data_IF_845704383880
#
_entry.id   IF_845704383880
#
_cell.length_a   1.000
_cell.length_b   1.000
_cell.length_c   1.000
_cell.angle_alpha   90.00
_cell.angle_beta   90.00
_cell.angle_gamma   90.00
#
_symmetry.space_group_name_H-M   'P 1'
#
loop_
_entity.id
_entity.type
_entity.pdbx_description
1 polymer ?
#
# COMPACT_ATOMS: atom_id res chain seq x y z
N UNK A 1 27.01 9.25 -20.54
CA UNK A 1 27.26 8.03 -20.44
C UNK A 1 26.80 8.48 -18.57
N UNK A 2 26.17 7.55 -18.09
CA UNK A 2 25.76 7.84 -16.67
C UNK A 2 26.74 7.03 -15.90
N UNK A 3 27.08 8.16 -15.19
CA UNK A 3 28.49 7.71 -13.99
C UNK A 3 28.26 8.59 -13.02
N UNK A 4 27.76 7.56 -12.15
CA UNK A 4 27.32 7.90 -10.63
C UNK A 4 28.40 8.78 -9.66
N UNK A 5 29.25 8.23 -10.01
CA UNK A 5 30.79 9.07 -9.26
C UNK A 5 30.56 10.27 -9.76
N UNK A 6 30.73 10.86 -11.03
CA UNK A 6 31.22 11.85 -11.62
C UNK A 6 30.03 12.65 -11.31
N UNK A 7 28.95 12.42 -11.53
CA UNK A 7 27.61 12.79 -10.99
C UNK A 7 27.44 13.41 -9.82
N UNK A 8 27.77 12.76 -8.86
CA UNK A 8 28.20 13.07 -7.87
C UNK A 8 29.14 14.08 -6.58
N UNK A 9 30.31 14.19 -7.88
CA UNK A 9 31.29 15.00 -8.09
C UNK A 9 30.65 16.34 -8.49
N UNK A 10 30.08 16.57 -9.02
CA UNK A 10 29.29 17.59 -10.00
C UNK A 10 28.45 18.49 -9.08
N UNK A 11 27.91 17.69 -8.05
CA UNK A 11 26.84 17.93 -7.55
C UNK A 11 26.76 19.23 -6.68
N UNK A 12 25.54 19.92 -6.96
CA UNK A 12 26.19 21.56 -6.27
C UNK A 12 25.81 21.28 -4.87
N UNK A 13 26.31 22.40 -4.02
CA UNK A 13 26.15 21.62 -2.26
C UNK A 13 24.89 21.16 -1.91
N UNK A 14 24.33 22.40 -2.43
CA UNK A 14 22.38 22.09 -2.11
C UNK A 14 21.83 20.76 -2.20
N UNK A 15 22.38 19.75 -3.56
CA UNK A 15 21.95 18.77 -3.92
C UNK A 15 22.55 17.62 -3.10
N UNK A 16 23.72 18.03 -2.53
CA UNK A 16 24.21 16.88 -1.33
C UNK A 16 23.80 17.06 -0.25
N UNK A 17 23.45 17.82 0.62
CA UNK A 17 22.78 18.27 1.45
C UNK A 17 21.62 17.25 1.28
N UNK A 18 20.45 17.93 0.29
CA UNK A 18 19.27 16.52 0.09
C UNK A 18 19.61 15.33 0.05
N UNK A 19 20.67 15.22 -0.94
CA UNK A 19 20.75 13.38 -0.89
C UNK A 19 21.29 12.70 0.27
N UNK A 20 21.84 13.47 1.21
CA UNK A 20 22.00 13.06 2.28
C UNK A 20 21.18 12.96 3.40
N UNK A 21 20.07 13.73 3.07
CA UNK A 21 18.66 14.03 3.94
C UNK A 21 17.94 12.74 3.64
N UNK A 22 17.94 13.06 2.27
CA UNK A 22 16.65 11.47 2.00
C UNK A 22 17.49 10.27 1.86
N UNK A 23 18.89 9.52 1.72
CA UNK A 23 19.55 8.73 2.01
C UNK A 23 19.20 8.18 3.51
N UNK A 24 19.88 9.12 4.74
CA UNK A 24 19.18 8.72 5.79
C UNK A 24 18.11 8.42 6.70
N UNK A 25 16.83 9.43 5.44
CA UNK A 25 15.96 8.67 6.30
C UNK A 25 15.38 7.29 5.56
N UNK A 26 15.85 6.99 4.10
CA UNK A 26 15.94 5.95 3.44
C UNK A 26 16.15 4.26 4.33
N UNK A 27 17.58 4.32 4.43
CA UNK A 27 17.98 3.50 5.69
C UNK A 27 17.46 3.41 6.83
N UNK A 28 16.62 4.17 7.51
CA UNK A 28 15.48 4.01 8.77
C UNK A 28 14.40 3.17 8.44
N UNK A 29 13.90 3.91 7.12
CA UNK A 29 12.28 3.73 6.48
C UNK A 29 13.07 2.39 5.95
N UNK A 30 14.03 2.07 5.62
CA UNK A 30 14.06 0.50 4.84
C UNK A 30 14.25 -0.74 5.91
N UNK A 31 14.83 -0.34 7.26
CA UNK A 31 15.14 -1.01 8.17
C UNK A 31 13.76 -1.60 9.07
N UNK A 32 13.47 -0.20 9.05
CA UNK A 32 12.01 -0.64 9.34
C UNK A 32 10.94 -1.16 8.97
N UNK A 33 10.65 -0.90 7.96
CA UNK A 33 9.88 -1.81 6.54
C UNK A 33 10.23 -3.17 6.21
N UNK A 34 11.61 -3.52 6.13
CA UNK A 34 11.94 -4.87 6.26
C UNK A 34 11.61 -5.85 7.59
N UNK A 35 11.54 -5.10 8.47
CA UNK A 35 11.42 -5.83 10.02
C UNK A 35 9.67 -5.82 9.91
N UNK A 36 9.09 -4.64 9.86
CA UNK A 36 7.79 -4.47 9.84
C UNK A 36 6.79 -5.86 9.11
N UNK A 37 7.38 -5.66 7.72
CA UNK A 37 6.86 -7.12 6.64
C UNK A 37 7.25 -8.08 6.63
N UNK A 38 8.38 -8.03 7.00
CA UNK A 38 8.88 -9.59 8.19
C UNK A 38 7.77 -10.53 9.30
N UNK A 39 7.21 -9.43 9.81
CA UNK A 39 6.22 -9.57 11.10
C UNK A 39 5.04 -9.45 10.34
N UNK A 40 4.61 -8.93 9.44
CA UNK A 40 3.69 -8.76 8.41
C UNK A 40 2.75 -9.86 8.22
N UNK A 41 4.31 -10.77 7.42
CA UNK A 41 4.04 -12.16 6.46
C UNK A 41 3.90 -13.27 7.76
N UNK A 42 4.45 -13.35 8.76
CA UNK A 42 4.45 -14.17 9.83
C UNK A 42 3.20 -14.15 10.68
N UNK A 43 2.67 -13.05 10.85
CA UNK A 43 1.46 -13.04 11.30
C UNK A 43 0.30 -13.55 10.77
N UNK A 44 0.19 -12.89 9.14
CA UNK A 44 -0.88 -13.69 8.22
C UNK A 44 -0.63 -15.15 8.02
N UNK A 45 1.14 -15.56 7.94
CA UNK A 45 1.02 -17.10 8.02
C UNK A 45 0.01 -17.96 8.95
N UNK A 46 0.35 -17.20 10.15
CA UNK A 46 -0.30 -17.76 11.28
C UNK A 46 -1.19 -17.37 11.39
N UNK A 47 -2.30 -16.25 10.96
CA UNK A 47 -4.11 -16.29 10.94
C UNK A 47 -4.46 -17.41 10.31
N UNK A 48 -3.46 -17.84 8.85
CA UNK A 48 -4.01 -18.77 8.05
C UNK A 48 -4.48 -18.07 7.31
N UNK A 49 -3.65 -18.52 5.71
CA UNK A 49 -4.75 -17.94 4.49
C UNK A 49 -5.23 -18.27 3.87
N UNK A 50 -6.48 -18.21 4.81
CA UNK A 50 -8.29 -18.97 4.36
C UNK A 50 -9.01 -17.55 3.91
N UNK A 51 -9.04 -16.47 4.53
CA UNK A 51 -9.79 -15.34 3.35
C UNK A 51 -8.86 -14.76 2.48
N UNK A 52 -9.81 -13.75 1.81
CA UNK A 52 -9.36 -13.39 0.63
C UNK A 52 -8.56 -12.24 0.78
N UNK A 53 -9.24 -11.44 1.80
CA UNK A 53 -8.59 -10.68 2.89
C UNK A 53 -6.77 -10.88 3.25
N UNK A 54 -7.11 -11.83 4.11
CA UNK A 54 -5.44 -12.30 5.04
C UNK A 54 -4.77 -12.79 3.58
N UNK A 55 -5.27 -13.24 2.29
CA UNK A 55 -4.25 -13.65 1.20
C UNK A 55 -4.08 -12.78 0.50
N UNK A 56 -4.56 -11.28 0.41
CA UNK A 56 -4.21 -10.16 -0.13
C UNK A 56 -3.19 -9.57 0.47
N UNK A 57 -3.37 -9.27 2.14
CA UNK A 57 -2.21 -8.80 2.96
C UNK A 57 -1.00 -9.50 2.92
N UNK A 58 -1.31 -10.58 3.12
CA UNK A 58 0.12 -11.56 2.67
C UNK A 58 0.90 -10.79 1.68
N UNK A 59 0.44 -11.28 0.46
CA UNK A 59 0.64 -10.87 -1.03
C UNK A 59 1.22 -9.25 -0.91
N UNK A 60 0.67 -8.42 -0.39
CA UNK A 60 1.27 -7.00 -0.10
C UNK A 60 2.47 -7.18 0.64
N UNK A 61 2.26 -7.78 2.24
CA UNK A 61 3.66 -7.69 2.63
C UNK A 61 4.75 -8.26 1.92
N UNK A 62 4.48 -9.30 1.50
CA UNK A 62 5.11 -10.36 0.63
C UNK A 62 6.22 -9.24 -0.69
N UNK A 63 5.27 -8.47 -1.74
CA UNK A 63 5.95 -7.36 -2.52
C UNK A 63 6.51 -6.10 -1.97
N UNK A 64 5.85 -5.84 -1.04
CA UNK A 64 6.65 -4.73 -0.19
C UNK A 64 7.80 -5.56 0.31
N UNK A 65 7.97 -6.34 1.05
CA UNK A 65 9.54 -6.68 1.47
C UNK A 65 10.20 -7.28 0.52
N UNK A 66 10.06 -7.59 -0.65
CA UNK A 66 10.76 -7.75 -1.99
C UNK A 66 11.48 -6.70 -2.41
N UNK A 67 10.53 -5.81 -2.80
CA UNK A 67 10.48 -4.20 -3.33
C UNK A 67 11.57 -3.69 -2.07
N UNK A 68 11.56 -3.80 -0.99
CA UNK A 68 12.21 -3.27 -0.14
C UNK A 68 13.94 -3.70 -0.16
N UNK A 69 13.99 -5.16 -0.10
CA UNK A 69 15.14 -5.76 0.31
C UNK A 69 15.72 -5.54 -1.54
N UNK A 70 15.29 -5.10 -2.38
CA UNK A 70 16.12 -4.92 -4.14
C UNK A 70 16.26 -3.89 -3.87
N UNK A 71 15.98 -2.56 -3.18
CA UNK A 71 15.94 -1.12 -2.96
C UNK A 71 17.39 -0.84 -2.23
N UNK A 72 17.56 -1.79 -1.70
CA UNK A 72 18.68 -1.74 -0.13
C UNK A 72 19.99 -1.41 -1.38
N UNK A 73 20.70 -2.63 -2.29
CA UNK A 73 21.47 -2.00 -3.01
C UNK A 73 22.12 -1.00 -3.40
N UNK A 74 21.09 -0.40 -4.08
CA UNK A 74 20.76 1.25 -4.75
C UNK A 74 21.41 1.99 -3.51
N UNK A 75 20.49 2.04 -2.26
CA UNK A 75 20.90 3.20 -1.54
C UNK A 75 21.94 2.96 -0.98
N UNK A 76 22.48 1.56 -1.01
CA UNK A 76 23.89 1.03 -0.30
C UNK A 76 24.93 2.01 -1.15
N UNK A 77 24.98 1.90 -2.54
CA UNK A 77 25.52 2.38 -3.61
C UNK A 77 25.54 3.77 -3.78
N UNK A 78 24.92 4.90 -3.44
CA UNK A 78 24.35 6.04 -3.31
C UNK A 78 24.92 6.19 -2.39
N UNK A 79 24.85 5.89 -1.06
CA UNK A 79 25.94 6.84 0.19
C UNK A 79 26.83 6.24 0.02
N UNK A 80 27.95 5.09 -0.79
CA UNK A 80 29.15 5.06 -0.75
C UNK A 80 29.31 5.84 -1.43
N UNK A 81 28.83 6.17 -2.70
CA UNK A 81 29.17 7.19 -4.14
C UNK A 81 29.76 8.44 -3.04
N UNK A 82 28.73 9.10 -2.73
CA UNK A 82 28.23 10.30 -2.13
C UNK A 82 29.08 10.22 -0.86
N UNK A 83 29.71 9.53 0.27
CA UNK A 83 30.91 9.53 1.18
C UNK A 83 32.14 9.45 0.51
N UNK A 84 32.49 8.45 -0.18
CA UNK A 84 33.83 7.71 -0.92
C UNK A 84 33.53 7.45 -2.45
N UNK A 85 33.52 9.42 -2.93
CA UNK A 85 33.67 9.41 -4.33
C UNK A 85 34.61 8.23 -5.18
N UNK A 86 35.82 8.96 -4.46
CA UNK A 86 36.54 7.69 -4.95
C UNK A 86 37.53 6.61 -4.68
N UNK A 87 36.22 5.56 -4.50
CA UNK A 87 35.76 4.44 -3.61
C UNK A 87 35.74 3.53 -5.28
N UNK A 88 37.10 2.45 -4.56
CA UNK A 88 37.89 1.87 -5.70
C UNK A 88 36.89 0.66 -5.85
N UNK A 89 35.46 0.99 -6.39
CA UNK A 89 34.97 -0.22 -6.97
C UNK A 89 35.24 -1.45 -7.86
N UNK A 90 35.23 -2.52 -7.30
CA UNK A 90 35.32 -3.97 -8.04
C UNK A 90 34.43 -4.50 -9.16
N UNK A 91 33.50 -3.35 -9.28
CA UNK A 91 32.32 -3.40 -10.87
C UNK A 91 31.85 -1.91 -10.68
N UNK A 92 31.30 -1.54 -11.91
CA UNK A 92 30.43 -0.75 -11.96
C UNK A 92 29.13 -0.76 -10.91
N UNK A 93 29.35 0.52 -10.27
CA UNK A 93 27.91 1.26 -9.08
C UNK A 93 26.92 1.15 -9.75
N UNK A 94 26.67 1.39 -11.45
CA UNK A 94 25.37 1.69 -11.39
C UNK A 94 24.87 0.00 -11.68
N UNK A 95 25.83 -0.97 -11.67
CA UNK A 95 24.96 -2.24 -11.64
C UNK A 95 23.98 -2.29 -10.00
N UNK A 96 24.11 -1.50 -9.04
CA UNK A 96 23.25 -1.55 -7.87
C UNK A 96 22.20 -0.01 -7.79
N UNK A 97 22.78 0.45 -8.72
CA UNK A 97 21.29 1.61 -8.54
C UNK A 97 20.82 1.81 -9.87
N UNK A 98 21.20 1.12 -10.52
CA UNK A 98 20.16 0.89 -12.15
C UNK A 98 19.94 -0.97 -12.08
N UNK A 99 20.22 -1.21 -11.82
CA UNK A 99 20.41 -2.96 -12.19
C UNK A 99 19.62 -4.05 -11.21
N UNK A 100 19.38 -3.25 -10.02
CA UNK A 100 18.57 -3.88 -8.85
C UNK A 100 16.97 -3.08 -8.77
N UNK A 101 17.35 -2.06 -9.44
CA UNK A 101 16.52 -0.88 -9.37
C UNK A 101 15.04 -1.24 -10.25
N UNK A 102 15.48 -1.85 -11.56
CA UNK A 102 14.60 -2.18 -12.47
C UNK A 102 13.55 -3.28 -11.63
N UNK A 103 13.96 -4.52 -10.86
CA UNK A 103 13.50 -5.24 -10.54
C UNK A 103 12.72 -5.01 -8.90
N UNK A 104 13.43 -3.91 -8.20
CA UNK A 104 12.74 -3.68 -7.16
C UNK A 104 11.06 -2.07 -7.62
N UNK A 105 11.33 -1.83 -8.54
CA UNK A 105 10.00 -1.31 -8.92
C UNK A 105 9.10 -2.33 -9.55
N UNK A 106 9.55 -3.56 -10.31
CA UNK A 106 8.83 -4.30 -10.42
C UNK A 106 7.59 -4.95 -9.44
N UNK A 107 8.39 -5.22 -8.20
CA UNK A 107 7.38 -5.19 -6.97
C UNK A 107 6.84 -4.42 -6.53
N UNK A 108 7.06 -3.31 -6.82
CA UNK A 108 6.33 -1.92 -6.52
C UNK A 108 5.46 -1.78 -7.07
N UNK A 109 5.52 -2.04 -8.35
CA UNK A 109 4.09 -2.06 -9.47
C UNK A 109 3.08 -3.37 -8.51
N UNK A 110 3.92 -3.84 -8.56
CA UNK A 110 2.65 -4.96 -8.07
C UNK A 110 1.98 -5.22 -6.60
N UNK A 111 2.74 -4.37 -5.70
CA UNK A 111 2.40 -3.52 -4.18
C UNK A 111 1.25 -2.83 -5.15
N UNK A 112 1.20 -1.84 -5.56
CA UNK A 112 0.53 -1.04 -6.37
C UNK A 112 -1.19 -1.48 -6.73
N UNK A 113 -0.83 -2.53 -7.97
CA UNK A 113 -1.69 -3.38 -8.37
C UNK A 113 -2.74 -4.33 -7.07
N UNK A 114 -1.72 -4.57 -6.44
CA UNK A 114 -2.09 -5.55 -5.01
C UNK A 114 -3.10 -4.57 -4.29
N UNK A 115 -2.80 -3.34 -3.97
CA UNK A 115 -3.68 -2.37 -3.42
C UNK A 115 -4.69 -1.55 -3.96
N UNK A 116 -4.57 -1.79 -5.19
CA UNK A 116 -6.17 -1.17 -6.29
C UNK A 116 -7.35 -2.65 -6.07
N UNK A 117 -6.32 -3.77 -6.37
CA UNK A 117 -7.34 -5.06 -6.18
C UNK A 117 -7.90 -4.96 -4.36
N UNK A 118 -7.23 -4.57 -3.66
CA UNK A 118 -7.91 -4.64 -2.33
C UNK A 118 -8.81 -3.39 -2.46
N UNK A 119 -8.76 -2.33 -2.88
CA UNK A 119 -9.70 -1.42 -2.75
C UNK A 119 -11.19 -1.25 -3.20
N UNK A 120 -10.81 -2.09 -4.61
CA UNK A 120 -12.15 -2.73 -5.19
C UNK A 120 -12.64 -3.85 -4.74
N UNK A 121 -11.98 -4.97 -4.07
CA UNK A 121 -12.78 -5.96 -2.97
C UNK A 121 -13.54 -5.18 -1.67
N UNK A 122 -12.75 -4.27 -1.28
CA UNK A 122 -13.45 -3.12 -0.62
C UNK A 122 -14.99 -2.60 -0.65
N UNK A 123 -14.82 -1.96 -1.73
CA UNK A 123 -15.63 -0.97 -2.44
C UNK A 123 -16.84 -1.94 -2.42
N UNK A 124 -16.84 -3.41 -2.99
CA UNK A 124 -17.64 -4.48 -3.53
C UNK A 124 -18.03 -4.93 -2.26
N UNK A 125 -17.50 -5.02 -1.57
CA UNK A 125 -18.04 -5.58 0.07
C UNK A 125 -19.04 -4.62 1.05
N UNK A 126 -18.49 -3.49 0.08
CA UNK A 126 -20.20 -2.50 1.23
C UNK A 126 -20.94 -2.25 -0.17
N UNK A 127 -20.91 -1.83 -1.36
CA UNK A 127 -21.52 -1.92 -2.05
C UNK A 127 -22.79 -2.81 -2.40
N UNK A 128 -22.12 -4.11 -2.45
CA UNK A 128 -22.68 -5.17 -2.82
C UNK A 128 -22.54 -6.56 -2.11
N UNK A 129 -22.87 -6.46 -0.64
CA UNK A 129 -23.00 -7.25 0.28
C UNK A 129 -23.21 -8.61 0.23
N UNK A 130 -24.45 -8.96 -0.07
CA UNK A 130 -25.15 -9.95 -1.00
C UNK A 130 -24.54 -10.72 -1.77
N UNK A 131 -24.08 -9.90 -2.42
CA UNK A 131 -23.38 -10.79 -4.13
C UNK A 131 -21.37 -11.20 -3.88
N UNK A 132 -21.17 -10.17 -3.20
CA UNK A 132 -19.41 -10.55 -2.51
C UNK A 132 -18.81 -11.85 -2.06
N UNK A 133 -20.20 -12.70 -1.35
CA UNK A 133 -19.49 -13.87 -0.44
C UNK A 133 -19.13 -14.68 -2.46
N UNK A 134 -20.06 -14.72 -2.99
CA UNK A 134 -19.89 -15.96 -4.01
C UNK A 134 -19.12 -15.20 -5.41
N UNK A 135 -18.94 -13.61 -5.74
CA UNK A 135 -18.04 -13.18 -6.54
C UNK A 135 -16.44 -13.15 -5.79
N UNK A 136 -16.42 -12.79 -4.87
CA UNK A 136 -14.48 -13.07 -4.29
C UNK A 136 -14.06 -13.99 -3.51
N UNK A 137 -14.21 -15.37 -3.81
CA UNK A 137 -13.49 -16.76 -3.24
C UNK A 137 -12.08 -16.80 -3.39
N UNK A 138 -12.09 -17.68 -2.41
CA UNK A 138 -10.03 -17.71 -1.98
C UNK A 138 -9.14 -17.97 -3.55
N UNK A 139 -9.56 -18.77 -4.43
CA UNK A 139 -9.04 -19.45 -5.62
C UNK A 139 -9.19 -18.33 -6.24
N UNK A 140 -10.05 -17.51 -6.70
CA UNK A 140 -9.96 -16.58 -7.52
C UNK A 140 -9.57 -15.23 -6.84
N UNK A 141 -9.29 -15.10 -5.66
CA UNK A 141 -8.38 -14.17 -5.22
C UNK A 141 -6.96 -14.74 -5.41
N UNK A 142 -6.83 -15.64 -5.51
CA UNK A 142 -5.44 -16.32 -5.45
C UNK A 142 -5.18 -16.12 -7.09
N UNK A 143 -5.82 -16.50 -8.00
CA UNK A 143 -5.50 -16.26 -9.07
C UNK A 143 -5.68 -14.83 -9.73
N UNK A 144 -6.36 -14.22 -9.70
CA UNK A 144 -6.09 -12.54 -9.80
C UNK A 144 -4.83 -12.11 -9.32
N UNK A 145 -4.42 -12.50 -7.91
CA UNK A 145 -3.00 -11.93 -7.27
C UNK A 145 -2.10 -12.12 -8.49
N UNK A 146 -2.02 -13.77 -8.66
CA UNK A 146 -0.91 -14.13 -9.82
C UNK A 146 -1.09 -13.51 -10.96
N UNK A 147 -2.16 -13.44 -11.54
CA UNK A 147 -2.38 -12.66 -12.85
C UNK A 147 -2.04 -11.05 -12.52
N UNK A 148 -2.03 -10.29 -11.53
CA UNK A 148 -1.49 -9.24 -11.56
C UNK A 148 0.22 -9.53 -11.57
N UNK A 149 0.60 -10.47 -10.98
CA UNK A 149 2.19 -9.76 -10.47
C UNK A 149 2.41 -10.33 -11.92
N UNK A 150 1.79 -11.53 -12.82
CA UNK A 150 2.47 -11.55 -14.45
C UNK A 150 2.18 -10.61 -15.32
N UNK A 151 1.24 -9.32 -14.80
CA UNK A 151 0.61 -8.37 -15.62
C UNK A 151 2.12 -7.51 -15.34
N UNK A 152 2.62 -7.11 -14.06
CA UNK A 152 3.56 -6.29 -13.52
C UNK A 152 4.78 -6.71 -14.49
N UNK A 153 4.99 -7.80 -14.74
CA UNK A 153 6.13 -8.71 -15.42
C UNK A 153 5.95 -8.56 -16.81
N UNK A 154 4.74 -8.55 -17.36
CA UNK A 154 4.78 -8.32 -18.85
C UNK A 154 5.26 -6.60 -19.29
N UNK A 155 4.69 -5.95 -18.28
CA UNK A 155 4.68 -4.45 -18.58
C UNK A 155 5.85 -4.22 -18.45
N UNK A 156 6.98 -5.10 -17.38
CA UNK A 156 8.16 -3.94 -16.71
C UNK A 156 9.18 -5.28 -18.41
N UNK A 157 8.70 -6.02 -19.03
CA UNK A 157 9.88 -6.84 -19.38
C UNK A 157 10.38 -6.13 -20.55
N UNK A 158 10.54 -5.16 -21.12
CA UNK A 158 11.20 -4.44 -22.15
C UNK A 158 12.24 -3.85 -21.37
N UNK A 159 12.07 -3.15 -20.13
CA UNK A 159 13.19 -2.59 -19.45
C UNK A 159 14.37 -3.67 -19.01
N UNK A 160 13.56 -4.72 -18.82
CA UNK A 160 15.23 -5.88 -18.62
C UNK A 160 15.69 -6.30 -19.61
N UNK A 161 15.60 -5.59 -21.05
CA UNK A 161 16.40 -6.10 -22.03
C UNK A 161 17.35 -4.86 -22.34
N UNK A 162 17.42 -3.88 -21.89
CA UNK A 162 18.04 -2.77 -22.11
C UNK A 162 19.45 -2.74 -21.27
N UNK A 163 19.23 -3.35 -20.34
CA UNK A 163 20.70 -3.25 -19.50
C UNK A 163 21.60 -4.30 -20.04
N UNK A 164 22.96 -4.97 -19.78
CA UNK A 164 23.51 -5.84 -20.47
C UNK A 164 25.36 -5.60 -19.50
N UNK A 165 25.45 -6.60 -19.25
CA UNK A 165 26.56 -6.71 -18.19
C UNK A 165 27.61 -6.76 -19.25
N UNK A 166 28.91 -6.27 -19.47
CA UNK A 166 30.14 -6.48 -20.39
C UNK A 166 31.57 -6.22 -19.33
N UNK A 167 32.11 -6.77 -19.91
CA UNK A 167 33.64 -6.44 -19.25
C UNK A 167 34.49 -5.65 -20.04
N UNK A 168 35.02 -4.60 -19.07
CA UNK A 168 35.62 -3.31 -19.88
C UNK A 168 36.78 -3.05 -18.72
N UNK A 169 37.69 -2.90 -19.65
CA UNK A 169 39.24 -2.66 -19.36
C UNK A 169 39.55 -1.41 -18.78
N UNK A 170 39.56 -0.34 -17.77
CA UNK A 170 40.10 0.93 -16.66
C UNK A 170 41.20 0.73 -17.98
N UNK A 171 41.44 1.75 -18.69
CA UNK A 171 42.67 2.26 -18.75
C UNK A 171 43.68 2.89 -18.39
N UNK A 172 43.38 3.87 -17.13
CA UNK A 172 44.10 4.07 -16.17
C UNK A 172 45.20 3.10 -15.43
N UNK A 173 44.10 2.19 -15.18
CA UNK A 173 44.86 0.96 -14.21
C UNK A 173 45.33 -0.38 -15.04
N UNK A 174 44.47 -0.21 -16.14
CA UNK A 174 44.48 -1.27 -16.99
C UNK A 174 43.93 -2.90 -16.51
N UNK A 175 42.96 -2.74 -15.35
CA UNK A 175 42.36 -3.90 -14.84
C UNK A 175 40.94 -3.60 -15.52
N UNK A 176 40.45 -5.16 -15.62
CA UNK A 176 39.19 -5.53 -16.26
C UNK A 176 38.59 -5.33 -15.19
N UNK A 177 37.03 -4.53 -15.35
CA UNK A 177 36.03 -4.83 -14.42
C UNK A 177 34.63 -4.90 -15.03
N UNK A 178 33.43 -5.70 -14.21
CA UNK A 178 31.90 -5.22 -14.89
C UNK A 178 31.53 -3.95 -15.16
N UNK A 179 30.73 -4.14 -16.11
CA UNK A 179 30.18 -2.38 -16.56
C UNK A 179 28.68 -3.10 -16.94
N UNK A 180 27.93 -2.15 -16.21
CA UNK A 180 26.27 -2.15 -16.94
C UNK A 180 26.26 -1.02 -18.07
N UNK A 181 26.49 -1.35 -19.32
CA UNK A 181 26.25 -1.08 -20.69
C UNK A 181 24.77 -1.00 -21.33
N UNK A 182 24.41 0.20 -21.47
CA UNK A 182 22.73 0.17 -22.17
C UNK A 182 23.17 -0.37 -24.02
N UNK A 183 21.97 -0.85 -23.96
CA UNK A 183 21.84 -1.36 -25.41
C UNK A 183 21.63 -0.10 -26.16
N UNK A 184 21.73 -0.15 -27.84
CA UNK A 184 20.99 0.77 -28.45
C UNK A 184 19.86 0.86 -28.19
N UNK A 185 18.92 0.68 -28.21
CA UNK A 185 17.30 0.39 -28.10
C UNK A 185 16.80 0.88 -26.39
N UNK A 186 18.27 1.55 -25.79
CA UNK A 186 17.42 2.12 -24.26
C UNK A 186 16.71 3.18 -24.41
N UNK A 187 17.12 4.05 -25.18
CA UNK A 187 16.29 5.29 -25.38
C UNK A 187 15.13 5.19 -25.47
N UNK A 188 14.26 4.65 -26.30
CA UNK A 188 13.68 4.23 -26.96
C UNK A 188 12.59 3.10 -26.22
N UNK A 189 13.20 2.09 -25.83
CA UNK A 189 12.22 1.41 -24.60
C UNK A 189 12.21 1.73 -23.39
N UNK A 190 12.94 3.36 -22.78
CA UNK A 190 12.78 4.10 -21.40
C UNK A 190 11.84 5.02 -22.11
N UNK A 191 11.79 5.77 -23.13
CA UNK A 191 10.27 6.88 -23.77
C UNK A 191 8.99 5.61 -23.08
N UNK A 192 8.98 4.60 -24.06
CA UNK A 192 8.02 3.47 -23.67
C UNK A 192 7.60 3.50 -22.68
N UNK A 193 8.49 3.00 -21.08
CA UNK A 193 8.65 2.53 -20.03
C UNK A 193 8.31 3.52 -19.61
N UNK A 194 8.59 4.93 -19.61
CA UNK A 194 8.27 6.28 -18.96
C UNK A 194 6.79 6.81 -19.62
N UNK A 195 6.36 6.67 -20.79
CA UNK A 195 4.69 6.79 -20.86
C UNK A 195 3.99 5.98 -20.43
N UNK A 196 4.26 5.00 -20.38
CA UNK A 196 3.69 3.40 -20.17
C UNK A 196 3.63 2.90 -18.14
N UNK A 197 4.56 3.08 -17.48
CA UNK A 197 5.13 2.72 -16.82
C UNK A 197 5.22 4.02 -15.50
N UNK A 198 5.52 4.89 -15.69
CA UNK A 198 5.31 6.45 -15.02
C UNK A 198 4.19 6.84 -14.82
N UNK A 199 3.19 6.93 -16.03
CA UNK A 199 2.50 7.71 -16.78
C UNK A 199 1.07 6.60 -16.48
N UNK A 200 0.64 6.17 -17.61
CA UNK A 200 -0.46 5.37 -17.72
C UNK A 200 -1.44 4.37 -16.58
N UNK A 201 0.10 3.60 -16.29
CA UNK A 201 -0.21 2.77 -15.75
C UNK A 201 -0.66 3.38 -14.42
N UNK A 202 0.44 3.93 -13.96
CA UNK A 202 0.18 4.43 -12.01
C UNK A 202 -1.17 5.41 -12.03
N UNK A 203 -1.55 6.40 -13.57
CA UNK A 203 -2.06 7.45 -13.26
C UNK A 203 -4.00 6.36 -13.19
N UNK A 204 -3.89 5.44 -13.82
CA UNK A 204 -4.99 4.09 -13.95
C UNK A 204 -5.14 3.77 -12.31
N UNK A 205 -4.30 3.03 -11.93
CA UNK A 205 -4.07 2.42 -10.46
C UNK A 205 -4.69 3.58 -9.67
N UNK A 206 -4.29 4.96 -9.91
CA UNK A 206 -4.30 6.09 -8.68
C UNK A 206 -6.06 6.48 -8.82
N UNK A 207 -6.14 6.64 -10.10
CA UNK A 207 -7.78 6.77 -10.34
C UNK A 207 -8.53 5.75 -10.08
N UNK A 208 -8.47 4.76 -9.87
CA UNK A 208 -9.09 3.44 -9.49
C UNK A 208 -9.76 3.63 -8.55
N UNK A 209 -8.49 3.76 -7.24
CA UNK A 209 -8.75 3.92 -5.84
C UNK A 209 -9.02 5.01 -5.18
N UNK A 210 -8.60 5.95 -6.13
CA UNK A 210 -9.87 7.48 -5.71
C UNK A 210 -10.90 6.94 -6.25
N UNK A 211 -11.50 6.75 -7.46
CA UNK A 211 -13.19 6.13 -7.25
C UNK A 211 -13.78 5.57 -6.32
N UNK A 212 -12.56 4.38 -5.88
CA UNK A 212 -12.85 3.25 -4.78
C UNK A 212 -13.17 3.94 -3.35
N UNK A 213 -12.36 4.52 -3.32
CA UNK A 213 -12.73 5.50 -1.65
C UNK A 213 -13.99 6.49 -1.83
N UNK A 214 -14.24 7.05 -3.19
CA UNK A 214 -15.73 7.89 -3.06
C UNK A 214 -16.45 6.94 -2.81
N UNK A 215 -16.75 6.10 -3.75
CA UNK A 215 -17.84 4.93 -3.51
C UNK A 215 -17.88 4.54 -1.88
N UNK A 216 -17.00 4.04 -1.35
CA UNK A 216 -17.04 3.48 0.09
C UNK A 216 -17.08 4.16 1.30
N UNK A 217 -16.74 5.79 0.81
CA UNK A 217 -16.98 6.98 1.77
C UNK A 217 -18.92 7.11 1.48
N UNK A 218 -19.13 7.15 0.25
CA UNK A 218 -20.64 7.90 0.12
C UNK A 218 -21.60 6.58 0.84
N UNK A 219 -21.08 5.11 0.44
CA UNK A 219 -22.16 4.21 1.08
C UNK A 219 -21.98 3.93 2.08
N UNK A 220 -20.83 3.98 2.97
CA UNK A 220 -20.60 4.15 4.33
C UNK A 220 -21.78 5.60 5.03
N UNK A 221 -21.79 6.69 4.39
CA UNK A 221 -22.49 7.46 4.77
C UNK A 221 -24.00 7.26 4.91
N UNK A 222 -24.20 7.19 3.79
CA UNK A 222 -26.11 6.21 3.18
C UNK A 222 -26.22 5.43 4.97
N UNK A 223 -25.42 4.40 4.69
CA UNK A 223 -25.44 3.10 5.67
C UNK A 223 -26.25 4.03 7.30
N UNK A 224 -24.92 4.74 7.43
CA UNK A 224 -24.99 5.30 9.08
C UNK A 224 -26.34 6.45 8.88
N UNK A 225 -26.31 6.96 7.71
CA UNK A 225 -27.94 7.89 8.04
C UNK A 225 -29.41 7.04 8.19
N UNK A 226 -29.30 5.58 7.67
CA UNK A 226 -30.24 4.76 7.54
C UNK A 226 -30.12 4.22 8.80
N UNK A 227 -29.26 4.01 9.39
CA UNK A 227 -29.30 3.12 10.99
C UNK A 227 -29.71 4.44 12.01
N UNK A 228 -29.43 5.98 11.78
CA UNK A 228 -29.62 7.13 12.67
C UNK A 228 -30.91 7.25 12.76
N UNK A 229 -31.56 7.14 11.01
CA UNK A 229 -32.73 7.14 11.19
C UNK A 229 -34.36 6.17 11.42
N UNK A 230 -33.43 5.01 11.93
CA UNK A 230 -34.07 4.18 12.31
C UNK A 230 -33.96 4.26 14.42
N UNK A 231 -32.89 4.65 14.90
CA UNK A 231 -33.06 4.90 16.16
C UNK A 231 -33.97 5.66 16.32
N UNK A 232 -33.88 7.19 15.41
CA UNK A 232 -34.87 7.81 15.81
C UNK A 232 -36.29 7.62 15.62
N UNK A 233 -36.82 6.66 14.75
CA UNK A 233 -38.20 6.11 14.86
C UNK A 233 -38.73 4.80 15.80
N UNK A 234 -37.97 4.44 16.53
CA UNK A 234 -37.91 3.73 17.97
C UNK A 234 -37.97 3.97 18.71
N UNK A 235 -37.92 5.50 19.11
CA UNK A 235 -38.03 6.66 20.47
C UNK A 235 -39.50 7.17 20.34
N UNK A 236 -39.90 7.26 19.63
CA UNK A 236 -41.05 8.02 19.41
C UNK A 236 -42.83 7.37 19.63
N UNK A 237 -42.31 5.85 19.77
CA UNK A 237 -43.80 5.40 20.23
C UNK A 237 -43.86 4.79 21.37
N UNK A 238 -43.12 5.25 22.59
CA UNK A 238 -43.01 4.87 23.96
C UNK A 238 -43.80 6.35 24.73
N UNK A 239 -43.88 7.74 24.07
CA UNK A 239 -44.94 8.65 24.58
C UNK A 239 -45.97 9.21 24.77
N UNK A 240 -47.14 8.56 23.84
CA UNK A 240 -48.13 8.83 23.13
C UNK A 240 -49.20 7.79 23.87
N UNK A 241 -49.50 7.55 25.13
CA UNK A 241 -50.32 6.96 25.51
C UNK A 241 -50.62 6.97 27.21
N UNK A 242 -51.10 8.57 27.47
CA UNK A 242 -51.71 8.95 28.65
C UNK A 242 -52.47 10.01 28.74
N UNK A 243 -53.59 9.96 28.46
CA UNK A 243 -54.75 10.95 28.33
C UNK A 243 -56.06 10.34 28.74
N UNK A 244 -56.63 10.11 29.86
CA UNK A 244 -57.55 10.56 30.64
C UNK A 244 -57.70 10.56 32.02
N UNK A 245 -58.65 11.56 32.79
CA UNK A 245 -58.99 11.37 33.73
C UNK A 245 -59.89 10.18 34.46
N UNK A 246 -60.52 10.07 35.40
CA UNK A 246 -60.96 10.16 36.79
C UNK A 246 -61.17 9.47 38.29
N UNK A 247 -60.76 10.21 39.00
CA UNK A 247 -61.59 9.84 40.38
C UNK A 247 -61.90 7.92 40.63
N UNK A 248 -61.40 8.19 41.79
CA UNK A 248 -62.40 7.45 43.30
C UNK A 248 -62.65 5.70 43.40
N UNK A 249 -61.91 5.28 44.27
CA UNK A 249 -62.64 4.19 44.65
C UNK A 249 -62.12 2.61 45.29
N UNK A 250 -61.64 2.65 46.17
CA UNK A 250 -61.12 0.86 46.70
C UNK A 250 -61.88 -0.02 46.37
N UNK A 251 -60.96 -1.29 45.68
CA UNK A 251 -61.48 -2.44 45.82
C UNK A 251 -60.01 -3.74 45.45
N UNK A 252 -60.44 -4.95 46.26
CA UNK A 252 -59.07 -5.88 45.89
C UNK A 252 -59.72 -6.79 44.85
N UNK A 253 -58.74 -7.31 43.78
CA UNK A 253 -58.96 -8.68 43.56
C UNK A 253 -58.01 -9.13 42.57
N UNK A 254 -57.57 -10.49 42.38
CA UNK A 254 -56.84 -10.88 41.37
C UNK A 254 -57.14 -11.53 39.94
N UNK A 255 -56.56 -11.61 38.92
CA UNK A 255 -56.63 -12.13 38.36
C UNK A 255 -55.18 -12.45 37.21
N UNK A 256 -55.12 -13.22 36.69
CA UNK A 256 -53.72 -14.18 35.69
C UNK A 256 -54.18 -12.90 34.38
N UNK A 257 -53.08 -12.25 33.48
CA UNK A 257 -53.19 -12.57 32.17
C UNK A 257 -51.59 -11.99 32.12
N UNK A 258 -51.60 -13.52 30.95
CA UNK A 258 -50.13 -14.04 30.13
C UNK A 258 -49.88 -12.72 29.03
N UNK A 259 -49.28 -11.71 29.20
CA UNK A 259 -48.52 -11.09 28.51
C UNK A 259 -47.13 -11.94 27.29
N UNK A 260 -48.13 -12.43 26.76
CA UNK A 260 -46.97 -12.75 25.40
C UNK A 260 -46.56 -11.75 24.49
N UNK A 261 -45.20 -11.11 24.75
CA UNK A 261 -44.73 -10.16 23.90
C UNK A 261 -44.53 -10.84 22.70
N UNK A 262 -44.98 -10.28 21.33
CA UNK A 262 -44.00 -11.05 19.86
C UNK A 262 -42.68 -10.35 20.00
N UNK A 263 -42.19 -12.14 20.09
CA UNK A 263 -40.55 -11.71 19.59
C UNK A 263 -40.55 -11.23 18.36
N UNK A 264 -40.51 -10.31 17.92
CA UNK A 264 -40.05 -9.39 16.74
C UNK A 264 -38.77 -10.36 15.90
N UNK A 265 -39.12 -10.82 14.69
CA UNK A 265 -38.52 -11.69 14.16
C UNK A 265 -37.62 -10.76 13.27
N UNK A 266 -36.29 -10.29 13.55
CA UNK A 266 -35.15 -10.08 13.03
C UNK A 266 -35.00 -10.29 12.07
N UNK A 267 -35.63 -9.42 10.70
CA UNK A 267 -35.06 -9.57 9.31
C UNK A 267 -33.70 -9.60 8.64
N UNK A 268 -33.00 -10.39 8.31
CA UNK A 268 -31.95 -10.30 7.64
C UNK A 268 -31.31 -9.68 7.26
N UNK A 269 -31.35 -7.94 7.01
CA UNK A 269 -30.68 -6.93 6.77
C UNK A 269 -29.54 -5.87 7.84
N UNK A 270 -29.99 -6.22 9.02
CA UNK A 270 -29.39 -6.06 10.31
C UNK A 270 -27.94 -6.48 10.62
N UNK A 271 -27.42 -6.20 9.86
CA UNK A 271 -25.73 -6.72 10.19
C UNK A 271 -24.37 -6.00 9.02
N UNK A 272 -24.23 -4.71 9.95
CA UNK A 272 -23.02 -4.21 9.70
C UNK A 272 -22.78 -3.94 10.90
N UNK A 273 -22.11 -5.23 11.72
CA UNK A 273 -21.66 -4.97 13.09
C UNK A 273 -20.74 -4.02 13.01
N UNK A 274 -20.26 -3.08 14.12
CA UNK A 274 -19.30 -2.60 14.76
C UNK A 274 -18.00 -3.02 13.83
N UNK A 275 -17.61 -4.00 14.33
CA UNK A 275 -16.79 -4.99 13.31
C UNK A 275 -16.59 -4.80 11.96
N UNK A 276 -17.24 -4.46 11.28
CA UNK A 276 -17.39 -4.23 9.80
C UNK A 276 -17.39 -2.51 9.28
N UNK A 277 -17.26 -1.90 10.10
CA UNK A 277 -17.04 -0.80 10.43
C UNK A 277 -16.00 -0.28 10.60
N UNK A 278 -15.09 -1.15 11.47
CA UNK A 278 -14.24 -1.28 11.81
C UNK A 278 -12.82 -1.45 10.53
N UNK A 279 -13.49 -2.87 10.08
CA UNK A 279 -12.73 -3.04 9.09
C UNK A 279 -13.35 -2.24 7.47
N UNK A 280 -13.58 -1.49 7.61
CA UNK A 280 -13.94 -0.09 6.53
C UNK A 280 -12.95 0.84 6.84
N UNK A 281 -12.65 1.34 8.09
CA UNK A 281 -11.88 2.17 8.59
C UNK A 281 -10.65 1.72 8.31
N UNK A 282 -9.87 1.00 8.47
CA UNK A 282 -9.47 0.11 8.21
C UNK A 282 -8.12 0.14 6.34
N UNK A 283 -9.63 0.15 5.69
CA UNK A 283 -9.39 0.07 4.31
C UNK A 283 -9.14 1.33 3.65
N UNK A 284 -10.10 2.44 4.20
CA UNK A 284 -10.11 3.91 4.18
C UNK A 284 -8.75 4.39 4.38
N UNK A 285 -8.00 3.91 5.53
CA UNK A 285 -6.62 4.23 5.78
C UNK A 285 -6.10 4.08 4.69
N UNK A 286 -5.52 2.81 4.80
CA UNK A 286 -4.90 2.07 3.07
C UNK A 286 -4.68 3.13 2.11
N UNK A 287 -6.07 3.02 2.18
CA UNK A 287 -6.28 3.65 0.36
C UNK A 287 -5.61 5.21 0.03
N UNK A 288 -6.35 5.89 1.28
CA UNK A 288 -5.43 6.79 1.99
C UNK A 288 -4.02 7.26 1.78
N UNK A 289 -3.32 6.20 2.67
CA UNK A 289 -1.69 6.37 2.43
C UNK A 289 -1.47 6.04 1.16
N UNK A 290 -1.82 5.36 0.54
CA UNK A 290 -1.91 5.02 -1.15
C UNK A 290 -1.66 6.28 -1.92
N UNK A 291 -2.74 6.91 -1.98
CA UNK A 291 -3.08 8.51 -2.47
C UNK A 291 -1.98 9.18 -2.49
N UNK A 292 -1.67 9.30 -0.80
CA UNK A 292 -0.85 10.53 -0.58
C UNK A 292 0.14 10.06 -1.13
N UNK A 293 0.96 8.85 -0.95
CA UNK A 293 2.06 8.52 -1.00
C UNK A 293 2.38 8.58 -2.92
N UNK A 294 1.37 8.17 -3.26
CA UNK A 294 1.76 8.23 -5.02
C UNK A 294 1.77 9.46 -5.47
N UNK A 295 1.16 10.78 -4.87
CA UNK A 295 0.63 11.46 -5.57
C UNK A 295 2.27 12.48 -5.83
N UNK A 296 3.32 12.51 -5.44
CA UNK A 296 4.05 12.81 -5.49
C UNK A 296 4.86 12.58 -6.97
N UNK A 297 4.62 11.23 -7.07
CA UNK A 297 4.99 10.37 -8.70
C UNK A 297 4.03 11.20 -9.77
N UNK A 298 2.96 11.12 -9.46
CA UNK A 298 1.85 11.50 -10.40
C UNK A 298 2.32 12.97 -11.07
N UNK A 299 2.96 14.10 -9.84
CA UNK A 299 3.36 15.08 -10.21
C UNK A 299 4.12 14.81 -10.96
N UNK A 300 5.63 14.36 -10.40
CA UNK A 300 6.89 14.53 -11.61
C UNK A 300 6.78 14.07 -12.92
N UNK A 301 5.99 12.66 -12.65
CA UNK A 301 5.93 11.89 -14.12
C UNK A 301 5.09 13.04 -15.37
N UNK A 302 3.95 13.49 -14.45
CA UNK A 302 3.32 14.79 -15.72
C UNK A 302 4.08 15.86 -15.92
N UNK A 303 4.88 16.42 -15.03
CA UNK A 303 6.36 17.55 -14.82
C UNK A 303 6.86 17.18 -15.60
N UNK A 304 7.71 15.94 -16.14
CA UNK A 304 8.26 15.67 -17.13
C UNK A 304 7.93 15.41 -18.66
N UNK A 305 6.95 14.92 -18.66
CA UNK A 305 6.19 15.29 -19.65
C UNK A 305 6.32 16.61 -20.25
N UNK A 306 5.83 17.45 -20.02
CA UNK A 306 5.46 19.25 -20.03
C UNK A 306 7.27 19.42 -20.38
N UNK A 307 7.64 19.54 -19.48
CA UNK A 307 9.12 20.19 -19.64
C UNK A 307 10.43 18.78 -19.43
N UNK A 308 10.44 18.12 -21.19
CA UNK A 308 11.67 17.15 -21.31
C UNK A 308 13.07 18.03 -20.55
N UNK A 309 13.60 19.07 -20.05
CA UNK A 309 14.63 19.45 -19.48
C UNK A 309 14.48 18.81 -17.77
N UNK A 310 13.53 18.38 -17.24
CA UNK A 310 13.00 18.21 -15.85
C UNK A 310 13.26 16.18 -15.91
N UNK A 311 14.78 16.10 -16.57
CA UNK A 311 14.95 14.49 -16.47
C UNK A 311 16.43 14.57 -15.96
N UNK A 312 17.61 13.40 -15.76
CA UNK A 312 18.42 12.88 -15.77
C UNK A 312 19.57 13.70 -16.73
N UNK A 313 20.23 14.84 -16.07
CA UNK A 313 21.31 15.25 -17.30
C UNK A 313 20.68 16.92 -17.97
N UNK A 314 19.25 17.12 -17.56
CA UNK A 314 18.60 18.16 -18.29
C UNK A 314 19.12 19.20 -17.47
N UNK A 315 18.60 20.50 -17.68
CA UNK A 315 18.92 21.69 -17.30
C UNK A 315 18.12 21.90 -15.98
N UNK A 316 17.05 21.37 -15.31
CA UNK A 316 16.41 21.05 -14.45
C UNK A 316 16.95 19.70 -13.32
N UNK A 317 18.22 19.51 -13.37
CA UNK A 317 18.36 18.02 -12.93
C UNK A 317 18.32 18.22 -11.37
N UNK A 318 19.16 19.10 -11.20
CA UNK A 318 19.00 19.26 -9.24
C UNK A 318 17.54 18.89 -8.95
N UNK A 319 16.21 19.67 -9.60
CA UNK A 319 15.00 19.71 -8.88
C UNK A 319 14.24 18.65 -9.53
N UNK A 320 14.66 17.70 -10.20
CA UNK A 320 14.64 16.84 -10.94
C UNK A 320 14.92 15.33 -9.87
N UNK A 321 16.35 15.46 -9.40
CA UNK A 321 16.73 14.82 -8.38
C UNK A 321 16.28 14.85 -6.83
N UNK A 322 15.86 16.12 -6.41
CA UNK A 322 14.68 16.40 -5.49
C UNK A 322 13.44 15.58 -5.68
N UNK A 323 12.87 15.63 -6.82
CA UNK A 323 11.51 15.50 -6.57
C UNK A 323 11.51 13.71 -6.85
N UNK A 324 12.77 13.10 -7.39
CA UNK A 324 13.33 11.77 -7.32
C UNK A 324 13.00 11.43 -5.86
N UNK A 325 13.80 11.89 -5.19
CA UNK A 325 14.08 11.54 -3.66
C UNK A 325 12.99 11.73 -2.85
N UNK A 326 11.74 12.87 -3.15
CA UNK A 326 10.69 13.20 -2.18
C UNK A 326 9.75 11.60 -2.42
N UNK A 327 9.56 11.18 -4.25
CA UNK A 327 9.03 10.10 -4.86
C UNK A 327 9.37 8.79 -4.42
N UNK A 328 10.81 8.57 -4.24
CA UNK A 328 10.97 7.52 -3.65
C UNK A 328 10.66 7.27 -2.21
N UNK A 329 10.69 8.33 -1.72
CA UNK A 329 10.51 8.48 -0.31
C UNK A 329 8.92 7.69 0.59
N UNK A 330 8.67 8.62 -0.18
CA UNK A 330 7.28 8.02 -0.22
C UNK A 330 6.35 6.84 -0.85
N UNK A 331 7.25 6.18 -1.49
CA UNK A 331 7.36 4.90 -1.96
C UNK A 331 7.68 3.92 -1.18
N UNK A 332 8.86 4.35 -0.37
CA UNK A 332 9.33 3.49 0.97
C UNK A 332 8.52 3.88 1.84
N UNK A 333 7.70 4.57 2.26
CA UNK A 333 6.77 5.07 3.38
C UNK A 333 6.17 4.03 3.02
N UNK A 334 5.49 3.96 1.79
CA UNK A 334 4.39 3.49 1.97
C UNK A 334 4.14 2.10 1.93
N UNK A 335 5.48 1.14 1.57
CA UNK A 335 5.92 -0.25 1.63
C UNK A 335 6.01 -0.43 3.16
N UNK A 336 6.23 0.93 4.30
CA UNK A 336 6.57 0.25 5.34
C UNK A 336 5.39 0.55 6.24
N UNK A 337 4.69 1.36 6.17
CA UNK A 337 3.55 1.96 7.19
C UNK A 337 2.38 0.56 7.35
N UNK A 338 2.36 -0.68 6.61
CA UNK A 338 1.49 -1.07 6.76
C UNK A 338 0.82 -1.64 8.20
N UNK A 339 1.65 -1.52 8.76
CA UNK A 339 1.64 -2.97 10.05
C UNK A 339 0.94 -1.56 10.93
N UNK A 340 0.94 -0.36 10.52
CA UNK A 340 0.37 0.41 11.66
C UNK A 340 -1.30 0.16 11.39
N UNK A 341 -1.40 0.70 10.34
CA UNK A 341 -3.01 0.05 9.60
C UNK A 341 -3.83 -1.26 10.64
N UNK A 342 -2.80 -2.31 9.93
CA UNK A 342 -2.98 -4.07 10.88
C UNK A 342 -3.26 -3.53 12.14
N UNK A 343 -2.05 -3.35 12.83
CA UNK A 343 -2.25 -3.02 14.65
C UNK A 343 -3.62 -2.17 15.03
N UNK A 344 -4.26 -1.15 14.06
CA UNK A 344 -5.37 -0.21 14.68
C UNK A 344 -6.35 -1.28 14.33
N UNK A 345 -6.94 -1.97 13.04
CA UNK A 345 -7.89 -2.02 12.56
C UNK A 345 -8.15 -3.82 12.38
N UNK A 346 -7.24 -4.48 12.78
CA UNK A 346 -7.17 -5.85 12.54
C UNK A 346 -7.28 -6.64 13.36
N UNK A 347 -8.04 -7.09 14.00
CA UNK A 347 -8.10 -7.68 15.41
C UNK A 347 -7.93 -9.22 15.23
N UNK A 348 -7.89 -10.22 14.36
CA UNK A 348 -6.97 -11.24 13.96
C UNK A 348 -5.85 -10.46 14.42
N UNK A 349 -5.00 -10.06 13.42
CA UNK A 349 -3.99 -9.62 13.49
C UNK A 349 -3.25 -9.21 15.17
N UNK A 350 -4.08 -8.53 15.54
CA UNK A 350 -3.90 -7.69 17.10
C UNK A 350 -3.50 -9.30 18.00
N UNK A 351 -4.20 -9.94 17.76
CA UNK A 351 -4.79 -11.60 18.92
C UNK A 351 -3.65 -12.08 18.23
N UNK A 352 -3.20 -12.52 17.21
CA UNK A 352 -2.37 -13.13 16.75
C UNK A 352 -0.45 -12.60 17.12
N UNK A 353 -0.55 -11.46 17.07
CA UNK A 353 0.66 -10.64 17.17
C UNK A 353 0.74 -10.74 18.81
N UNK A 354 0.00 -10.41 19.72
CA UNK A 354 0.26 -10.77 21.12
C UNK A 354 0.28 -11.95 21.41
N UNK A 355 -0.18 -12.75 20.64
CA UNK A 355 0.07 -14.12 21.51
C UNK A 355 1.29 -14.68 21.04
N UNK A 356 1.72 -14.41 19.71
CA UNK A 356 3.22 -14.42 19.13
C UNK A 356 4.33 -14.15 19.60
N UNK A 357 4.42 -12.34 20.52
CA UNK A 357 5.57 -12.10 21.06
C UNK A 357 4.81 -12.03 22.68
N UNK A 358 4.16 -11.92 22.94
CA UNK A 358 3.99 -11.85 24.39
C UNK A 358 3.48 -12.97 25.21
N UNK A 359 2.90 -13.83 24.90
CA UNK A 359 1.99 -15.04 25.32
C UNK A 359 0.56 -14.78 25.12
N UNK A 360 0.00 -16.01 25.44
CA UNK A 360 -1.40 -15.71 25.83
C UNK A 360 -1.58 -15.77 27.51
N UNK A 361 -1.51 -14.01 28.15
CA UNK A 361 -1.67 -13.95 29.56
C UNK A 361 -3.37 -14.15 29.48
N UNK A 362 -3.99 -15.06 29.45
CA UNK A 362 -5.26 -15.53 29.83
C UNK A 362 -5.73 -17.09 29.96
N UNK A 363 -4.69 -17.79 30.80
CA UNK A 363 -5.12 -19.15 30.93
C UNK A 363 -4.19 -19.48 32.58
N UNK A 364 -5.18 -19.08 33.37
CA UNK A 364 -4.41 -19.37 34.88
C UNK A 364 -6.01 -18.46 35.77
N UNK A 365 -6.84 -18.72 35.68
CA UNK A 365 -7.95 -18.81 36.70
C UNK A 365 -8.95 -20.25 36.41
N UNK A 366 -8.19 -21.24 37.63
CA UNK A 366 -9.12 -22.55 37.79
C UNK A 366 -8.88 -22.96 39.22
#
# INVERSE_FOLDING_TARGET
MLNISADAMSASRNEQIWNYFFHYIWILTLGFGLTSNSVNMMIFAKIGLRENVTITLFFLSLSDLVHLVLFCPSTAARMIVQEKPNYAWPFDPMILVAGTKVYSSLFYDYSSFVSVFLAVVRCLCVAKPLEFKSMITKVRTLFCLISLFLISVAIRAPSFTVFRMARVRNPKTNSSFMKLVISSDYYRVNQASDILNENIVPWLAYTTVVVCVVILLHKLREAAKFRQSLANTGTEQNDGASSNRKTGSKGSSASDSVSTSPKRKKTPSEKMSAKDLQVVQSVTLVCIIFILSQLPFQIASVYRLIEPEFDNGGRLNELYQLFSNVKNTCGLLNASINIFVYIKYNSKYRVTLQATFWGTSQEKSS
#
